data_IF_049278960898
#
_entry.id   IF_049278960898
#
_cell.length_a   1.000
_cell.length_b   1.000
_cell.length_c   1.000
_cell.angle_alpha   90.00
_cell.angle_beta   90.00
_cell.angle_gamma   90.00
#
_symmetry.space_group_name_H-M   'P 1'
#
loop_
_entity.id
_entity.type
_entity.pdbx_description
1 polymer ?
#
# COMPACT_ATOMS: atom_id res chain seq x y z
N UNK A 1 15.52 5.99 1.86
CA UNK A 1 14.35 6.64 2.53
C UNK A 1 14.46 7.77 2.63
N UNK A 2 12.88 8.07 2.48
CA UNK A 2 12.70 9.70 2.11
C UNK A 2 13.10 10.58 3.25
N UNK A 3 13.69 11.46 3.41
CA UNK A 3 13.85 12.35 4.58
C UNK A 3 12.36 13.31 4.82
N UNK A 4 12.12 13.74 5.92
CA UNK A 4 10.80 14.65 5.84
C UNK A 4 11.40 15.73 7.20
N UNK A 5 10.64 16.54 6.75
CA UNK A 5 10.54 17.72 7.79
C UNK A 5 8.96 17.90 8.00
N UNK A 6 8.83 18.44 9.74
CA UNK A 6 7.52 19.04 10.24
C UNK A 6 7.15 20.55 9.73
N UNK A 7 6.79 20.48 8.77
CA UNK A 7 5.96 22.02 8.28
C UNK A 7 5.41 22.42 9.63
N UNK A 8 4.48 21.81 9.82
CA UNK A 8 3.13 22.52 10.69
C UNK A 8 3.05 21.47 11.89
N UNK A 9 2.74 21.93 13.26
CA UNK A 9 2.22 21.29 14.25
C UNK A 9 1.12 22.16 14.51
N UNK A 10 0.05 21.14 14.87
CA UNK A 10 -1.43 22.00 14.95
C UNK A 10 -1.49 21.16 16.38
N UNK A 11 -1.81 21.86 17.50
CA UNK A 11 -2.21 21.14 18.55
C UNK A 11 -3.70 21.58 18.32
N UNK A 12 -4.72 20.55 18.41
CA UNK A 12 -6.31 20.47 18.48
C UNK A 12 -6.59 20.31 19.96
N UNK A 13 -5.99 20.77 20.43
CA UNK A 13 -6.66 20.90 21.87
C UNK A 13 -7.89 22.13 22.14
N UNK A 14 -8.92 22.17 21.23
CA UNK A 14 -10.08 22.52 22.29
C UNK A 14 -10.41 22.21 23.48
N UNK A 15 -10.58 22.74 24.70
CA UNK A 15 -10.34 23.23 25.78
C UNK A 15 -11.57 22.50 26.49
N UNK A 16 -12.28 21.20 25.18
CA UNK A 16 -13.41 20.68 25.61
C UNK A 16 -12.78 18.97 26.49
N UNK A 17 -12.96 19.49 27.75
CA UNK A 17 -12.88 17.97 28.62
C UNK A 17 -11.80 18.05 29.61
N UNK A 18 -10.95 18.96 30.03
CA UNK A 18 -10.43 18.20 31.10
C UNK A 18 -8.86 17.37 30.66
N UNK A 19 -8.72 17.89 29.25
CA UNK A 19 -7.70 16.82 28.57
C UNK A 19 -6.52 17.92 28.33
N UNK A 20 -5.31 17.91 28.97
CA UNK A 20 -3.94 18.71 28.82
C UNK A 20 -3.24 18.21 27.75
N UNK A 21 -2.04 18.30 26.76
CA UNK A 21 -1.38 17.50 26.24
C UNK A 21 -0.34 18.19 25.34
N UNK A 22 1.41 18.03 25.66
CA UNK A 22 1.90 18.72 25.15
C UNK A 22 3.22 17.68 24.12
N UNK A 23 3.81 17.90 23.23
CA UNK A 23 4.33 17.66 22.52
C UNK A 23 5.81 17.87 22.60
N UNK A 24 6.69 17.38 22.93
CA UNK A 24 8.20 17.69 23.30
C UNK A 24 8.49 16.94 21.86
N UNK A 25 8.53 16.33 21.27
CA UNK A 25 8.81 16.20 20.08
C UNK A 25 8.11 15.59 19.63
N UNK A 26 8.46 15.67 17.79
CA UNK A 26 9.38 16.71 16.83
C UNK A 26 9.16 18.11 17.19
N UNK A 27 9.86 18.53 16.57
CA UNK A 27 9.76 20.37 16.30
C UNK A 27 9.76 20.97 15.06
N UNK A 28 9.01 21.91 14.19
CA UNK A 28 8.96 22.50 13.24
C UNK A 28 10.65 22.82 12.87
N UNK A 29 11.31 23.05 13.79
CA UNK A 29 12.83 23.40 13.94
C UNK A 29 14.04 22.49 13.75
N UNK A 30 13.50 21.17 13.78
CA UNK A 30 14.34 20.00 13.54
C UNK A 30 14.90 19.97 12.16
N UNK A 31 16.36 19.20 12.24
CA UNK A 31 16.84 18.52 11.51
C UNK A 31 15.84 17.51 10.25
N UNK A 32 16.18 17.76 9.04
CA UNK A 32 15.00 16.64 8.07
C UNK A 32 15.28 15.18 8.84
N UNK A 33 14.29 14.44 9.02
CA UNK A 33 13.96 13.47 10.01
C UNK A 33 13.89 11.96 8.97
N UNK A 34 14.51 10.78 9.09
CA UNK A 34 13.87 9.42 8.58
C UNK A 34 13.38 8.75 9.32
N UNK A 35 13.15 8.92 10.37
CA UNK A 35 12.22 8.28 11.73
C UNK A 35 11.31 9.85 12.04
N UNK A 36 10.32 8.97 12.08
CA UNK A 36 9.32 10.23 12.81
C UNK A 36 9.55 9.52 14.55
N UNK A 37 9.77 9.84 15.28
CA UNK A 37 9.99 10.00 17.04
C UNK A 37 9.31 10.82 17.42
N UNK A 38 8.27 10.79 18.18
CA UNK A 38 7.11 11.95 19.08
C UNK A 38 7.17 11.27 20.36
N UNK A 39 7.16 12.32 21.13
CA UNK A 39 7.66 12.16 22.56
C UNK A 39 6.91 13.43 22.79
N UNK A 40 5.85 12.96 24.25
CA UNK A 40 5.12 13.80 25.18
C UNK A 40 4.45 14.25 26.42
N UNK A 41 3.51 14.11 26.68
CA UNK A 41 2.99 13.54 27.57
C UNK A 41 1.04 14.18 27.50
N UNK A 42 0.36 13.67 27.92
CA UNK A 42 -0.91 13.75 28.19
C UNK A 42 -1.43 14.03 29.82
N UNK A 43 -2.18 14.66 29.86
CA UNK A 43 -2.93 15.24 31.56
C UNK A 43 -4.23 15.21 31.52
N UNK A 44 -5.14 13.92 32.06
CA UNK A 44 -6.73 13.94 31.99
C UNK A 44 -7.13 14.06 33.56
N UNK A 45 -7.99 14.87 33.36
CA UNK A 45 -8.92 15.83 35.14
C UNK A 45 -9.88 14.57 35.23
N UNK A 46 -10.56 13.98 34.22
CA UNK A 46 -12.00 12.92 34.26
C UNK A 46 -11.76 12.13 34.16
N UNK A 47 -10.83 11.13 32.89
CA UNK A 47 -11.07 9.92 32.35
C UNK A 47 -9.90 8.88 32.47
N UNK A 48 -9.69 8.21 32.67
CA UNK A 48 -8.18 7.23 32.45
C UNK A 48 -8.02 7.30 31.21
N UNK A 49 -6.96 7.52 30.60
CA UNK A 49 -5.64 7.19 29.70
C UNK A 49 -5.73 5.67 28.84
N UNK A 50 -6.37 5.01 27.96
CA UNK A 50 -6.30 3.63 27.26
C UNK A 50 -5.44 3.81 26.88
N UNK A 51 -5.14 4.66 25.81
CA UNK A 51 -4.01 4.34 24.57
C UNK A 51 -4.40 5.86 24.48
N UNK A 52 -2.65 6.04 23.66
CA UNK A 52 -2.55 7.19 22.69
C UNK A 52 -1.51 6.69 21.64
N UNK A 53 -1.82 6.87 19.83
CA UNK A 53 -1.36 6.09 19.01
C UNK A 53 -1.20 7.03 17.82
N UNK A 54 -0.62 6.84 17.15
CA UNK A 54 -0.52 7.50 15.80
C UNK A 54 -1.91 7.05 14.44
N UNK A 55 -2.17 7.73 13.95
CA UNK A 55 -3.01 7.84 13.06
C UNK A 55 -2.98 8.04 11.77
N UNK A 56 -3.29 7.88 10.44
CA UNK A 56 -3.46 8.40 9.21
C UNK A 56 -4.26 8.10 8.66
N UNK A 57 -5.05 8.81 8.09
CA UNK A 57 -6.48 8.55 7.33
C UNK A 57 -7.61 7.86 8.40
N UNK A 58 -7.70 7.98 9.24
CA UNK A 58 -8.48 7.21 10.80
C UNK A 58 -7.90 5.38 10.52
N UNK A 59 -6.91 5.39 10.28
CA UNK A 59 -6.14 4.45 10.37
C UNK A 59 -5.20 4.29 11.31
N UNK A 60 -5.00 3.44 12.58
CA UNK A 60 -4.19 3.43 13.29
C UNK A 60 -2.68 2.66 12.67
N UNK A 61 -1.61 3.75 13.12
CA UNK A 61 -0.52 2.90 12.24
C UNK A 61 0.43 2.30 13.77
N UNK A 62 0.82 3.40 15.12
CA UNK A 62 1.63 2.63 16.06
C UNK A 62 1.03 3.04 17.46
N UNK A 63 1.08 1.93 18.22
CA UNK A 63 0.66 2.65 19.81
C UNK A 63 1.55 3.32 20.14
N UNK A 64 1.31 4.20 21.41
CA UNK A 64 2.65 4.84 22.22
C UNK A 64 3.06 3.80 23.28
N UNK A 65 4.12 4.03 23.61
CA UNK A 65 4.85 3.14 24.37
C UNK A 65 4.65 4.08 25.74
N UNK A 66 4.11 4.07 26.81
CA UNK A 66 3.24 4.72 27.68
C UNK A 66 4.32 4.62 28.97
N UNK A 67 5.03 5.77 29.78
CA UNK A 67 5.26 6.30 30.69
C UNK A 67 4.80 6.89 31.99
N UNK A 68 5.28 6.79 33.22
CA UNK A 68 4.76 7.70 34.11
C UNK A 68 5.74 9.24 34.04
N UNK A 69 5.21 9.99 34.20
CA UNK A 69 5.39 11.66 34.12
C UNK A 69 5.72 12.12 35.62
N UNK A 70 6.34 12.19 36.29
CA UNK A 70 6.02 12.61 38.30
C UNK A 70 6.46 13.93 37.97
N UNK A 71 7.45 14.55 37.17
CA UNK A 71 7.19 16.37 36.70
C UNK A 71 5.97 17.01 36.38
N UNK A 72 5.26 16.24 35.21
CA UNK A 72 3.94 16.80 35.16
C UNK A 72 2.82 16.63 36.36
N UNK A 73 3.02 15.71 36.74
CA UNK A 73 1.87 15.27 37.33
C UNK A 73 2.26 16.31 39.04
N UNK A 74 2.86 16.43 39.32
CA UNK A 74 3.72 17.75 40.38
C UNK A 74 3.41 18.99 39.75
N UNK A 75 3.63 19.39 38.47
CA UNK A 75 2.87 20.76 38.01
C UNK A 75 1.52 20.82 37.67
N UNK A 76 0.73 19.78 37.22
CA UNK A 76 -0.58 20.00 37.01
C UNK A 76 -1.57 19.09 38.25
N UNK A 77 -1.35 19.52 39.54
CA UNK A 77 -2.09 18.93 40.56
C UNK A 77 -3.31 18.60 40.86
N UNK A 78 -4.02 19.12 39.79
CA UNK A 78 -5.50 18.72 39.27
C UNK A 78 -5.79 17.90 38.45
N UNK A 79 -4.82 17.19 37.69
CA UNK A 79 -4.74 16.32 36.55
C UNK A 79 -4.95 14.77 37.80
N UNK A 80 -5.82 14.17 37.62
CA UNK A 80 -6.04 12.33 38.24
C UNK A 80 -5.31 11.17 37.54
N UNK A 81 -5.04 11.29 35.94
CA UNK A 81 -4.05 10.76 34.91
C UNK A 81 -3.41 11.53 33.89
N UNK A 82 -1.65 10.90 34.64
CA UNK A 82 -1.12 11.67 33.44
C UNK A 82 -0.29 10.83 33.29
N UNK A 83 0.42 10.94 31.42
CA UNK A 83 1.49 9.99 31.14
C UNK A 83 2.13 10.28 30.11
N UNK A 84 3.46 9.94 30.03
CA UNK A 84 4.16 10.09 29.15
C UNK A 84 4.19 9.38 27.81
N UNK A 85 4.35 9.55 26.40
CA UNK A 85 3.86 8.85 25.54
C UNK A 85 5.23 8.66 24.50
N UNK A 86 5.61 7.71 23.82
CA UNK A 86 6.64 7.63 22.81
C UNK A 86 6.20 6.54 21.71
N UNK A 87 5.99 7.74 20.34
CA UNK A 87 6.08 6.59 19.09
C UNK A 87 7.61 6.65 18.42
N UNK A 88 7.27 5.69 18.11
CA UNK A 88 8.43 5.61 17.15
C UNK A 88 8.17 5.26 15.50
N UNK A 89 7.72 5.73 14.64
CA UNK A 89 7.55 4.69 13.35
C UNK A 89 8.44 5.87 11.76
N UNK A 90 8.67 4.39 10.95
CA UNK A 90 9.30 4.62 9.92
C UNK A 90 8.06 4.91 8.41
N UNK A 91 8.40 6.22 8.56
CA UNK A 91 7.59 7.13 7.52
C UNK A 91 7.02 6.04 5.76
N UNK A 92 7.12 5.22 6.20
CA UNK A 92 7.35 4.27 4.78
C UNK A 92 5.49 3.96 4.67
N UNK A 93 4.67 4.02 5.82
CA UNK A 93 3.27 4.16 5.31
C UNK A 93 2.42 5.50 5.22
N UNK A 94 2.88 6.79 5.41
CA UNK A 94 2.62 8.03 4.97
C UNK A 94 2.54 8.06 3.56
N UNK A 95 1.19 8.58 3.38
CA UNK A 95 1.00 9.67 2.15
C UNK A 95 1.49 11.11 2.13
N UNK A 96 2.17 11.29 0.92
CA UNK A 96 2.56 13.29 0.90
C UNK A 96 1.61 13.64 1.07
N UNK A 97 1.57 14.73 1.88
CA UNK A 97 0.41 15.90 2.30
C UNK A 97 -0.74 15.67 2.75
N UNK A 98 -0.95 14.60 3.63
CA UNK A 98 -1.90 13.89 4.38
C UNK A 98 -1.06 14.29 6.09
N UNK A 99 -2.01 14.92 6.61
CA UNK A 99 -1.33 15.32 8.69
C UNK A 99 -1.64 13.96 9.18
N UNK A 100 -0.36 13.36 9.97
CA UNK A 100 -0.70 12.55 10.57
C UNK A 100 -0.87 12.91 12.49
N UNK A 101 -2.41 11.95 12.71
CA UNK A 101 -2.52 12.62 13.75
C UNK A 101 -1.85 11.53 15.31
N UNK A 102 -1.28 12.11 16.34
CA UNK A 102 -1.89 11.72 17.62
C UNK A 102 -2.71 11.92 18.37
N UNK A 103 -3.21 10.67 18.48
CA UNK A 103 -4.87 10.73 19.29
C UNK A 103 -4.72 9.85 20.32
N UNK A 104 -5.73 10.00 21.16
CA UNK A 104 -5.83 9.75 22.80
C UNK A 104 -7.30 8.72 22.50
N UNK A 105 -7.10 7.79 23.22
CA UNK A 105 -8.59 6.63 23.73
C UNK A 105 -8.65 6.99 25.07
N UNK A 106 -9.50 7.82 25.59
CA UNK A 106 -10.22 7.37 27.19
C UNK A 106 -10.84 6.21 27.27
N UNK A 107 -10.71 5.24 28.63
CA UNK A 107 -11.23 4.23 29.30
C UNK A 107 -13.18 4.20 28.48
N UNK A 108 -13.46 5.29 28.64
CA UNK A 108 -15.00 5.83 28.48
C UNK A 108 -15.49 5.39 26.94
N UNK A 109 -14.21 5.04 25.81
CA UNK A 109 -14.59 5.01 24.83
C UNK A 109 -14.50 6.41 23.81
N UNK A 110 -14.34 7.30 24.57
CA UNK A 110 -13.97 8.80 24.31
C UNK A 110 -12.51 8.57 23.35
N UNK A 111 -12.68 9.12 21.85
CA UNK A 111 -11.32 9.29 20.60
C UNK A 111 -11.36 11.22 20.83
N UNK A 112 -10.13 11.41 20.83
CA UNK A 112 -9.68 12.63 19.81
C UNK A 112 -8.68 13.10 19.70
N UNK A 113 -8.14 13.92 18.51
CA UNK A 113 -6.88 14.40 18.50
C UNK A 113 -5.79 14.97 19.50
N UNK A 114 -4.97 14.95 19.27
CA UNK A 114 -4.12 15.76 20.41
C UNK A 114 -3.16 16.69 19.79
N UNK A 115 -3.04 16.12 18.44
CA UNK A 115 -2.09 16.57 17.49
C UNK A 115 -2.18 16.48 15.68
N UNK A 116 -1.96 17.25 15.07
CA UNK A 116 -1.86 16.79 13.87
C UNK A 116 -0.49 18.18 12.90
N UNK A 117 0.47 16.25 12.52
CA UNK A 117 1.77 16.70 11.95
C UNK A 117 1.42 17.14 10.95
N UNK A 118 1.93 17.40 10.30
CA UNK A 118 2.27 17.79 8.40
C UNK A 118 4.00 17.85 8.37
N UNK A 119 3.93 16.93 7.44
CA UNK A 119 5.41 16.72 6.97
C UNK A 119 5.21 16.64 5.65
N UNK A 120 7.07 17.49 5.10
CA UNK A 120 7.22 17.81 3.85
C UNK A 120 8.35 16.69 3.56
N UNK A 121 8.47 15.91 2.37
CA UNK A 121 9.12 14.95 2.30
C UNK A 121 10.20 16.19 1.44
N UNK A 122 12.24 15.70 1.66
CA UNK A 122 13.14 16.96 0.99
C UNK A 122 13.65 15.91 0.14
N UNK A 123 13.85 14.95 0.30
CA UNK A 123 14.22 13.55 -1.01
C UNK A 123 13.53 13.04 -1.67
N UNK A 124 12.91 13.43 -2.32
CA UNK A 124 12.65 12.49 -3.29
C UNK A 124 13.32 11.83 -3.72
N UNK A 125 13.14 10.56 -4.02
CA UNK A 125 14.89 9.25 -4.81
C UNK A 125 14.14 10.12 -6.13
N UNK A 126 15.47 10.21 -6.66
CA UNK A 126 15.60 10.72 -7.89
C UNK A 126 15.96 8.96 -8.84
N UNK A 127 15.26 9.22 -9.53
CA UNK A 127 15.08 8.26 -10.09
C UNK A 127 16.25 7.99 -11.54
N UNK A 128 16.84 9.02 -11.45
CA UNK A 128 18.18 8.97 -12.24
C UNK A 128 19.16 8.43 -12.59
N UNK A 129 19.25 7.21 -11.30
CA UNK A 129 20.36 6.78 -11.18
C UNK A 129 20.44 5.01 -11.89
N UNK A 130 19.45 4.70 -12.62
CA UNK A 130 18.77 3.26 -13.30
C UNK A 130 18.28 3.41 -14.67
N UNK A 131 17.54 4.28 -14.90
CA UNK A 131 16.83 4.69 -16.33
C UNK A 131 15.51 3.75 -16.26
N UNK A 132 15.13 3.26 -14.89
CA UNK A 132 14.33 2.16 -14.94
C UNK A 132 12.96 2.77 -14.47
N UNK A 133 11.87 2.66 -14.81
CA UNK A 133 10.81 2.91 -14.09
C UNK A 133 9.80 1.49 -13.90
N UNK A 134 9.32 2.11 -12.41
CA UNK A 134 8.41 0.62 -12.13
C UNK A 134 6.64 0.94 -12.83
N UNK A 135 6.31 -0.08 -13.26
CA UNK A 135 4.77 0.38 -13.50
C UNK A 135 4.05 -1.41 -13.51
N UNK A 136 3.81 -1.11 -11.89
CA UNK A 136 2.76 -1.98 -11.21
C UNK A 136 1.76 -1.61 -11.86
N UNK A 137 0.88 -3.35 -12.46
CA UNK A 137 -0.84 -3.01 -12.90
C UNK A 137 -1.44 -3.13 -10.90
N UNK A 138 -1.72 -2.49 -10.76
CA UNK A 138 -3.09 -2.90 -9.46
C UNK A 138 -4.51 -3.23 -10.31
N UNK A 139 -4.79 -4.25 -9.74
CA UNK A 139 -6.10 -4.60 -9.78
C UNK A 139 -6.61 -5.80 -9.21
N UNK A 140 -8.05 -5.93 -9.12
CA UNK A 140 -8.59 -7.30 -8.70
C UNK A 140 -8.24 -8.76 -9.34
N UNK A 141 -8.51 -9.39 -8.61
CA UNK A 141 -8.17 -10.92 -9.59
C UNK A 141 -9.42 -10.82 -10.96
N UNK A 142 -9.11 -11.23 -11.75
CA UNK A 142 -10.00 -11.60 -12.91
C UNK A 142 -10.23 -10.44 -13.74
N UNK A 143 -9.42 -9.43 -13.66
CA UNK A 143 -9.56 -7.51 -14.27
C UNK A 143 -8.98 -7.90 -15.48
N UNK A 144 -8.77 -8.77 -16.11
CA UNK A 144 -7.77 -8.96 -17.33
C UNK A 144 -6.05 -8.09 -17.33
N UNK A 145 -5.67 -8.51 -15.76
CA UNK A 145 -4.21 -8.26 -15.67
C UNK A 145 -3.14 -9.32 -16.32
N UNK A 146 -3.53 -10.34 -16.72
CA UNK A 146 -2.96 -11.18 -17.83
C UNK A 146 -3.01 -10.39 -19.36
N UNK A 147 -3.83 -10.39 -20.17
CA UNK A 147 -4.09 -9.48 -21.12
C UNK A 147 -3.02 -8.30 -20.55
N UNK A 148 -2.84 -7.45 -19.97
CA UNK A 148 -2.60 -6.04 -19.87
C UNK A 148 -1.14 -6.70 -19.67
N UNK A 149 -0.97 -7.06 -19.01
CA UNK A 149 0.74 -7.31 -18.66
C UNK A 149 1.66 -7.91 -20.13
N UNK A 150 0.78 -8.86 -20.86
CA UNK A 150 1.08 -9.59 -21.99
C UNK A 150 1.23 -8.67 -23.15
N UNK A 151 0.20 -7.76 -23.03
CA UNK A 151 0.49 -6.18 -24.53
C UNK A 151 1.34 -5.51 -23.72
N UNK A 152 1.75 -5.45 -22.94
CA UNK A 152 2.78 -4.74 -22.15
C UNK A 152 3.87 -5.34 -22.43
N UNK A 153 4.45 -6.62 -21.68
CA UNK A 153 5.72 -7.45 -22.31
C UNK A 153 5.82 -7.77 -23.29
N UNK A 154 5.39 -7.54 -24.74
CA UNK A 154 5.15 -7.68 -26.11
C UNK A 154 6.62 -6.65 -26.64
N UNK A 155 6.49 -5.23 -26.07
CA UNK A 155 6.71 -4.05 -26.27
C UNK A 155 8.38 -4.38 -25.70
N UNK A 156 9.65 -4.00 -26.56
CA UNK A 156 10.84 -4.14 -26.42
C UNK A 156 11.81 -3.18 -25.32
N UNK A 157 10.78 -2.32 -24.51
CA UNK A 157 11.66 -1.68 -23.84
C UNK A 157 11.11 -2.04 -22.40
N UNK A 158 9.81 -3.18 -22.26
CA UNK A 158 9.54 -3.58 -21.13
C UNK A 158 10.49 -4.88 -20.64
N UNK A 159 11.52 -4.58 -19.64
CA UNK A 159 12.64 -6.08 -19.19
C UNK A 159 11.98 -6.94 -18.48
N UNK A 160 12.08 -8.18 -18.54
CA UNK A 160 12.16 -9.14 -18.51
C UNK A 160 10.25 -9.87 -19.07
N UNK A 161 10.78 -9.85 -20.19
CA UNK A 161 9.81 -10.93 -21.22
C UNK A 161 9.36 -11.89 -20.21
N UNK A 162 8.70 -11.82 -19.27
CA UNK A 162 8.38 -13.41 -18.31
C UNK A 162 7.48 -14.25 -19.48
N UNK A 163 7.46 -15.36 -19.07
CA UNK A 163 6.70 -15.87 -19.59
C UNK A 163 5.35 -15.97 -19.29
N UNK A 164 4.39 -16.51 -20.19
CA UNK A 164 2.78 -16.71 -19.20
C UNK A 164 2.75 -17.31 -18.22
N UNK A 165 2.15 -17.10 -17.26
CA UNK A 165 1.02 -16.09 -16.76
C UNK A 165 1.34 -14.63 -16.66
N UNK A 166 2.81 -14.29 -16.45
CA UNK A 166 3.21 -13.14 -16.15
C UNK A 166 2.99 -13.26 -14.90
N UNK A 167 3.36 -14.09 -13.92
CA UNK A 167 3.47 -14.04 -12.34
C UNK A 167 5.05 -13.95 -11.50
N UNK A 168 5.83 -13.60 -12.68
CA UNK A 168 6.75 -13.32 -12.02
C UNK A 168 6.78 -11.67 -11.70
N UNK A 169 6.80 -11.56 -9.80
CA UNK A 169 6.67 -10.95 -9.29
C UNK A 169 8.19 -10.63 -8.45
N UNK A 170 8.97 -10.80 -9.06
CA UNK A 170 10.38 -10.10 -8.63
C UNK A 170 11.12 -8.88 -8.23
N UNK A 171 9.91 -7.87 -8.22
CA UNK A 171 10.20 -6.89 -7.71
C UNK A 171 9.88 -6.40 -6.30
N UNK A 172 8.30 -6.88 -6.41
CA UNK A 172 7.21 -7.53 -5.23
C UNK A 172 8.08 -8.44 -4.35
N UNK A 173 8.54 -9.32 -4.75
CA UNK A 173 9.11 -10.47 -3.12
C UNK A 173 10.34 -9.49 -2.39
N UNK A 174 11.34 -9.17 -3.44
CA UNK A 174 12.28 -8.65 -2.59
C UNK A 174 12.23 -7.62 -2.21
N UNK A 175 11.11 -6.61 -2.45
CA UNK A 175 10.47 -5.68 -1.53
C UNK A 175 9.45 -5.81 -0.67
N UNK A 176 9.17 -6.97 -0.16
CA UNK A 176 8.51 -7.82 0.75
C UNK A 176 9.23 -8.29 1.37
N UNK A 177 10.69 -9.08 0.80
CA UNK A 177 11.31 -9.77 1.81
C UNK A 177 12.94 -8.62 2.10
N UNK A 178 12.99 -7.77 1.84
CA UNK A 178 13.44 -6.18 2.59
C UNK A 178 12.76 -5.80 3.83
N UNK A 179 11.63 -5.48 3.01
CA UNK A 179 10.69 -4.90 4.50
C UNK A 179 10.33 -5.88 5.26
N UNK A 180 10.46 -7.07 4.93
CA UNK A 180 10.40 -8.18 6.51
C UNK A 180 11.52 -8.10 7.01
N UNK A 181 12.87 -8.15 6.56
CA UNK A 181 14.17 -8.00 7.31
C UNK A 181 13.88 -6.92 8.27
N UNK A 182 12.90 -5.95 8.03
CA UNK A 182 12.96 -4.31 9.34
C UNK A 182 11.91 -4.43 10.02
N UNK A 183 11.44 -6.21 10.06
CA UNK A 183 10.13 -6.45 11.49
C UNK A 183 10.96 -7.25 12.33
N UNK A 184 10.61 -6.86 13.88
CA UNK A 184 11.26 -7.89 14.46
C UNK A 184 10.54 -9.11 14.58
N UNK A 185 9.38 -9.79 13.52
CA UNK A 185 9.20 -11.09 13.28
C UNK A 185 9.19 -11.62 11.82
N UNK A 186 10.14 -11.04 11.57
CA UNK A 186 11.18 -11.79 9.58
C UNK A 186 11.48 -12.75 9.95
N UNK A 187 11.62 -13.49 11.35
CA UNK A 187 12.01 -14.86 10.99
C UNK A 187 11.43 -16.07 11.37
N UNK A 188 10.23 -15.41 11.42
CA UNK A 188 9.04 -15.95 12.27
C UNK A 188 7.64 -16.24 11.75
N UNK A 189 7.37 -17.86 11.49
CA UNK A 189 6.20 -17.97 11.45
C UNK A 189 5.20 -16.98 11.98
N UNK A 190 4.16 -16.72 11.26
CA UNK A 190 2.93 -15.72 11.96
C UNK A 190 2.09 -16.63 12.79
N UNK A 191 2.29 -17.72 13.18
CA UNK A 191 1.81 -18.71 14.18
C UNK A 191 2.41 -18.16 15.66
N UNK A 192 3.95 -18.35 15.37
CA UNK A 192 5.21 -17.96 16.54
C UNK A 192 5.28 -16.11 16.49
N UNK A 193 4.69 -15.45 16.12
CA UNK A 193 5.08 -14.26 16.68
C UNK A 193 4.91 -13.52 17.68
N UNK A 194 3.87 -14.43 18.58
CA UNK A 194 3.58 -13.73 19.62
C UNK A 194 4.92 -13.92 20.51
N UNK A 195 5.30 -15.08 20.65
CA UNK A 195 6.13 -15.33 21.46
C UNK A 195 7.84 -14.81 21.07
N UNK A 196 7.66 -14.31 19.82
CA UNK A 196 9.26 -13.49 19.82
C UNK A 196 9.44 -11.81 20.33
N UNK A 197 7.50 -11.62 20.23
CA UNK A 197 7.24 -9.74 21.12
C UNK A 197 8.54 -9.86 22.00
N UNK A 198 9.10 -10.65 22.69
CA UNK A 198 9.31 -10.76 24.23
C UNK A 198 11.01 -10.92 23.94
N UNK A 199 11.55 -11.61 23.10
CA UNK A 199 12.92 -12.06 22.64
C UNK A 199 14.05 -11.21 22.48
N UNK A 200 15.08 -10.53 23.18
CA UNK A 200 15.00 -9.09 23.01
C UNK A 200 16.63 -9.96 22.15
N UNK A 201 16.81 -11.41 21.54
CA UNK A 201 17.88 -11.73 20.85
C UNK A 201 17.28 -10.86 19.01
N UNK A 202 15.93 -11.00 18.76
CA UNK A 202 15.52 -11.03 17.61
C UNK A 202 15.32 -9.16 17.30
N UNK A 203 16.13 -8.68 17.87
CA UNK A 203 16.04 -6.78 17.57
C UNK A 203 15.93 -6.46 16.15
N UNK A 204 14.92 -6.00 15.49
CA UNK A 204 15.30 -6.06 14.42
C UNK A 204 15.87 -4.03 14.25
N UNK A 205 16.41 -3.67 12.93
CA UNK A 205 16.89 -1.79 13.26
C UNK A 205 15.40 -1.72 13.57
N UNK A 206 14.74 -1.51 13.41
CA UNK A 206 13.45 -1.32 13.94
C UNK A 206 13.19 -1.34 15.19
N UNK A 207 12.93 -2.22 15.78
CA UNK A 207 12.93 -2.21 17.26
C UNK A 207 13.87 -1.62 17.92
N UNK A 208 15.29 -1.53 17.28
CA UNK A 208 16.24 -0.67 18.14
C UNK A 208 15.89 0.68 17.88
N UNK A 209 15.63 1.17 16.64
CA UNK A 209 15.11 2.35 16.37
C UNK A 209 13.68 2.58 17.35
N UNK A 210 12.82 2.12 17.76
CA UNK A 210 11.51 2.29 18.39
C UNK A 210 11.67 2.25 19.78
N UNK A 211 12.75 1.51 20.30
CA UNK A 211 13.03 1.39 22.15
C UNK A 211 13.65 2.47 22.57
N UNK A 212 13.85 4.00 21.80
CA UNK A 212 13.91 5.09 21.75
C UNK A 212 14.86 5.04 23.18
N UNK A 213 15.98 4.28 23.09
CA UNK A 213 17.44 4.16 23.85
C UNK A 213 19.07 4.28 23.22
N UNK A 214 18.32 4.92 21.48
CA UNK A 214 19.65 5.05 20.69
C UNK A 214 19.61 6.15 20.80
N UNK A 215 21.20 7.19 21.13
CA UNK A 215 21.22 8.13 20.70
C UNK A 215 21.60 9.07 19.59
N UNK A 216 21.77 10.10 19.32
CA UNK A 216 21.12 10.92 17.76
C UNK A 216 22.52 10.06 17.70
N UNK A 217 23.30 9.63 17.30
CA UNK A 217 25.09 9.20 16.63
C UNK A 217 24.38 8.14 16.33
N UNK A 218 23.63 7.07 16.89
CA UNK A 218 23.24 5.96 16.77
C UNK A 218 22.42 5.61 15.71
N UNK A 219 21.17 6.97 16.19
CA UNK A 219 20.27 6.38 15.29
C UNK A 219 20.83 7.10 13.44
N UNK A 220 21.58 7.71 13.52
CA UNK A 220 22.09 7.82 12.88
C UNK A 220 23.06 7.24 11.45
N UNK A 221 23.75 6.43 12.20
CA UNK A 221 24.25 5.08 11.87
C UNK A 221 23.52 4.31 11.56
N UNK A 222 21.93 4.00 12.02
CA UNK A 222 20.95 2.49 11.54
C UNK A 222 20.56 3.44 10.53
N UNK A 223 20.36 4.82 10.62
CA UNK A 223 19.50 5.32 9.32
C UNK A 223 20.63 5.22 8.07
N UNK A 224 21.75 5.21 8.49
CA UNK A 224 22.61 4.99 7.22
C UNK A 224 22.51 3.59 6.51
N UNK A 225 22.64 2.62 7.21
CA UNK A 225 22.40 0.93 7.43
C UNK A 225 21.33 0.94 6.23
N UNK A 226 19.87 1.26 6.97
CA UNK A 226 18.71 1.40 6.10
C UNK A 226 18.67 1.69 4.57
N UNK A 227 19.30 2.86 4.57
CA UNK A 227 19.78 3.69 3.24
C UNK A 227 20.53 2.59 2.28
N UNK A 228 21.69 2.50 2.72
CA UNK A 228 22.15 1.47 2.05
C UNK A 228 21.12 -0.19 1.64
N UNK A 229 21.19 -0.64 2.64
CA UNK A 229 19.76 -1.78 2.27
C UNK A 229 19.02 -1.70 1.17
N UNK A 230 17.77 -0.74 1.41
CA UNK A 230 17.40 0.29 0.57
C UNK A 230 18.10 -0.04 -1.06
N UNK A 231 18.76 0.60 -1.28
CA UNK A 231 19.40 0.72 -2.53
C UNK A 231 20.25 -0.40 -3.05
N UNK A 232 20.69 -1.24 -1.88
CA UNK A 232 21.07 -2.49 -2.14
C UNK A 232 19.72 -3.30 -2.62
N UNK A 233 18.99 -3.23 -2.20
CA UNK A 233 17.95 -4.20 -2.70
C UNK A 233 16.87 -3.56 -4.01
N UNK A 234 17.22 -2.21 -4.38
CA UNK A 234 16.66 -1.72 -5.57
C UNK A 234 17.73 -2.05 -6.72
N UNK A 235 18.87 -1.89 -6.54
CA UNK A 235 19.90 -2.50 -7.64
C UNK A 235 20.13 -3.70 -8.01
N UNK A 236 19.63 -5.12 -7.02
CA UNK A 236 18.86 -6.17 -7.06
C UNK A 236 17.87 -6.31 -7.99
N UNK A 237 17.00 -5.35 -7.90
CA UNK A 237 15.86 -5.71 -8.47
C UNK A 237 16.04 -5.05 -9.88
N UNK A 238 16.79 -4.55 -10.17
CA UNK A 238 17.12 -3.94 -11.53
C UNK A 238 17.95 -4.88 -12.23
N UNK A 239 18.88 -5.66 -11.57
CA UNK A 239 19.87 -6.74 -11.99
C UNK A 239 19.10 -7.85 -12.42
N UNK A 240 18.44 -7.86 -11.83
CA UNK A 240 17.65 -9.56 -11.86
C UNK A 240 16.90 -9.34 -13.13
N UNK A 241 16.20 -8.31 -13.06
CA UNK A 241 15.30 -8.07 -14.28
C UNK A 241 16.02 -7.95 -15.62
N UNK A 242 17.41 -7.36 -15.39
CA UNK A 242 18.28 -7.62 -16.95
C UNK A 242 18.89 -8.87 -17.31
N UNK A 243 19.18 -9.62 -16.16
CA UNK A 243 19.67 -10.73 -16.43
C UNK A 243 18.75 -11.66 -16.76
N UNK A 244 17.02 -11.61 -16.43
CA UNK A 244 16.12 -12.27 -17.21
C UNK A 244 15.89 -12.11 -18.22
N UNK A 245 15.71 -10.87 -19.00
CA UNK A 245 15.25 -10.76 -20.46
C UNK A 245 16.56 -9.91 -20.65
N UNK A 246 18.05 -9.96 -21.45
CA UNK A 246 18.55 -8.43 -21.74
C UNK A 246 17.74 -8.42 -22.95
N UNK A 247 17.22 -7.30 -22.86
CA UNK A 247 16.49 -6.17 -24.03
C UNK A 247 17.52 -4.82 -24.20
N UNK A 248 18.19 -4.82 -25.26
CA UNK A 248 18.86 -3.65 -25.65
C UNK A 248 18.25 -2.36 -25.49
N UNK A 249 18.20 -0.86 -24.69
CA UNK A 249 16.98 0.16 -24.44
C UNK A 249 16.05 -0.72 -23.59
N UNK A 250 16.05 -1.48 -22.88
CA UNK A 250 14.31 -1.83 -21.94
C UNK A 250 14.95 -0.45 -20.69
N UNK A 251 13.80 -0.51 -20.48
CA UNK A 251 13.80 0.40 -18.94
C UNK A 251 12.24 0.37 -18.11
N UNK A 252 11.40 -0.63 -18.75
CA UNK A 252 10.31 -0.76 -17.85
C UNK A 252 10.46 -1.90 -17.15
N UNK A 253 9.62 -1.56 -16.22
CA UNK A 253 9.23 -3.11 -15.04
C UNK A 253 7.98 -3.10 -14.90
N UNK A 254 7.19 -4.34 -15.28
CA UNK A 254 5.55 -4.24 -15.60
C UNK A 254 5.81 -5.35 -15.11
N UNK A 255 4.99 -5.13 -13.61
CA UNK A 255 4.78 -6.44 -12.69
C UNK A 255 2.97 -6.43 -11.96
N UNK A 256 2.49 -7.56 -11.82
CA UNK A 256 1.20 -7.61 -11.64
C UNK A 256 1.06 -7.34 -9.79
N UNK A 257 0.67 -6.40 -9.06
CA UNK A 257 1.01 -6.59 -7.65
C UNK A 257 -0.60 -6.74 -7.07
N UNK A 258 -1.76 -6.61 -7.76
CA UNK A 258 -2.84 -6.79 -6.84
C UNK A 258 -3.03 -5.56 -6.12
N UNK A 259 -3.99 -5.97 -4.81
CA UNK A 259 -4.28 -4.66 -4.01
C UNK A 259 -3.53 -5.08 -2.72
N UNK A 260 -2.38 -5.09 -2.60
CA UNK A 260 -1.69 -5.32 -1.22
C UNK A 260 -0.81 -3.81 -1.26
N UNK A 261 -0.18 -4.01 0.04
CA UNK A 261 0.64 -3.26 0.52
C UNK A 261 2.31 -2.80 -0.79
N UNK A 262 2.15 -3.82 -1.63
CA UNK A 262 3.09 -3.98 -2.57
C UNK A 262 3.40 -2.68 -3.47
N UNK A 263 2.31 -1.92 -3.48
CA UNK A 263 1.94 -0.51 -4.10
C UNK A 263 3.39 0.57 -3.45
N UNK A 264 3.06 0.74 -2.26
CA UNK A 264 3.92 1.47 -1.44
C UNK A 264 4.91 1.21 -1.03
N UNK A 265 5.42 -0.06 -1.17
CA UNK A 265 6.89 -0.78 -0.65
C UNK A 265 7.70 -0.22 -1.99
N UNK A 266 6.67 -0.64 -3.61
CA UNK A 266 8.04 -0.27 -4.80
C UNK A 266 7.85 0.70 -5.11
N UNK A 267 7.09 1.87 -4.24
CA UNK A 267 7.22 3.36 -4.40
C UNK A 267 8.27 3.87 -3.68
N UNK A 268 8.56 3.39 -2.62
CA UNK A 268 9.68 3.10 -1.68
C UNK A 268 10.73 2.55 -2.44
N UNK A 269 11.11 1.61 -2.85
CA UNK A 269 12.11 1.23 -3.18
C UNK A 269 12.54 1.50 -4.58
N UNK A 270 11.42 1.49 -5.36
CA UNK A 270 11.64 1.74 -7.07
C UNK A 270 12.26 3.54 -7.39
N UNK A 271 11.48 4.25 -6.18
CA UNK A 271 11.71 5.90 -6.74
C UNK A 271 10.21 6.17 -7.27
N UNK A 272 9.94 6.76 -8.32
CA UNK A 272 9.05 7.22 -8.69
C UNK A 272 8.22 6.10 -9.77
N UNK A 273 7.44 5.45 -9.45
CA UNK A 273 6.61 4.52 -9.82
C UNK A 273 5.45 5.39 -11.15
N UNK A 274 4.92 4.42 -11.64
CA UNK A 274 3.89 4.92 -12.85
C UNK A 274 2.65 3.51 -12.51
N UNK A 275 1.85 3.73 -11.68
CA UNK A 275 0.83 2.83 -11.41
C UNK A 275 -0.08 2.37 -12.73
N UNK A 276 -0.68 1.82 -12.91
CA UNK A 276 -1.72 1.14 -14.03
C UNK A 276 -2.57 0.50 -13.15
N UNK A 277 -3.97 1.86 -12.67
CA UNK A 277 -4.83 1.06 -12.14
C UNK A 277 -5.79 0.56 -13.37
N UNK A 278 -5.84 -0.81 -13.62
CA UNK A 278 -7.01 -1.32 -14.24
C UNK A 278 -8.31 -2.03 -13.56
N UNK A 279 -9.45 -1.36 -14.17
CA UNK A 279 -10.62 -1.79 -13.86
C UNK A 279 -11.41 -2.36 -14.60
N UNK A 280 -12.64 -3.10 -14.22
CA UNK A 280 -13.68 -3.74 -14.81
C UNK A 280 -14.93 -3.92 -14.43
N UNK A 281 -15.79 -4.23 -15.12
CA UNK A 281 -17.36 -4.08 -14.34
C UNK A 281 -17.26 -5.39 -13.38
N UNK A 282 -17.69 -4.99 -12.04
CA UNK A 282 -16.90 -6.03 -11.34
C UNK A 282 -18.33 -7.21 -11.35
N UNK A 283 -19.61 -6.77 -11.82
CA UNK A 283 -20.40 -7.88 -12.10
C UNK A 283 -19.74 -9.22 -13.24
N UNK A 284 -18.52 -8.68 -14.03
CA UNK A 284 -18.33 -9.50 -14.86
C UNK A 284 -17.13 -10.10 -14.38
N UNK A 285 -16.37 -9.58 -13.20
CA UNK A 285 -15.07 -10.14 -12.12
C UNK A 285 -16.12 -11.48 -11.95
N UNK A 286 -16.90 -10.71 -11.22
CA UNK A 286 -18.11 -12.26 -10.36
C UNK A 286 -18.16 -13.38 -10.78
N UNK A 287 -18.54 -12.91 -12.47
CA UNK A 287 -19.29 -14.26 -12.99
C UNK A 287 -17.34 -14.86 -14.17
N UNK A 288 -16.84 -14.31 -14.01
CA UNK A 288 -15.33 -14.91 -14.45
C UNK A 288 -14.95 -15.60 -13.10
N UNK A 289 -14.86 -15.18 -12.09
CA UNK A 289 -14.44 -15.72 -10.66
C UNK A 289 -15.14 -17.26 -10.74
N UNK A 290 -16.60 -17.33 -10.90
CA UNK A 290 -16.64 -18.58 -10.57
C UNK A 290 -16.55 -19.38 -12.18
N UNK A 291 -16.35 -18.91 -12.80
CA UNK A 291 -16.35 -19.97 -14.11
C UNK A 291 -15.09 -20.34 -14.44
N UNK A 292 -14.02 -19.42 -13.89
CA UNK A 292 -12.12 -19.81 -13.38
C UNK A 292 -12.18 -21.35 -12.44
N UNK A 293 -13.20 -21.04 -11.43
CA UNK A 293 -13.08 -22.24 -10.31
C UNK A 293 -14.03 -23.18 -10.84
N UNK A 294 -15.24 -23.36 -11.37
CA UNK A 294 -15.51 -23.88 -11.99
C UNK A 294 -14.71 -25.06 -13.05
N UNK A 295 -14.21 -24.31 -13.83
CA UNK A 295 -13.36 -24.88 -15.02
C UNK A 295 -12.36 -25.96 -14.19
N UNK A 296 -11.40 -25.04 -13.25
CA UNK A 296 -10.43 -26.02 -13.05
C UNK A 296 -10.97 -26.82 -11.62
N UNK A 297 -11.93 -27.04 -11.19
CA UNK A 297 -12.13 -27.85 -9.85
C UNK A 297 -11.84 -27.54 -8.78
N UNK A 298 -11.49 -25.92 -8.28
CA UNK A 298 -10.69 -25.39 -7.59
C UNK A 298 -11.62 -24.44 -6.78
N UNK A 299 -11.45 -24.07 -5.39
CA UNK A 299 -12.01 -22.93 -4.66
C UNK A 299 -11.29 -21.77 -4.33
N UNK A 300 -11.02 -21.09 -5.14
CA UNK A 300 -10.20 -19.89 -5.35
C UNK A 300 -11.31 -18.69 -5.69
N UNK A 301 -10.36 -17.59 -5.03
CA UNK A 301 -11.08 -16.07 -5.36
C UNK A 301 -12.22 -15.97 -4.44
N UNK A 302 -12.38 -16.00 -3.29
CA UNK A 302 -13.42 -15.91 -2.32
C UNK A 302 -14.39 -16.99 -1.85
N UNK A 303 -14.39 -17.94 -3.03
CA UNK A 303 -15.07 -19.31 -2.94
C UNK A 303 -13.98 -20.39 -1.98
N UNK A 304 -12.87 -20.21 -1.27
CA UNK A 304 -12.55 -20.80 -0.82
C UNK A 304 -12.63 -20.76 0.93
N UNK A 305 -13.36 -20.07 0.75
CA UNK A 305 -13.85 -19.40 2.75
C UNK A 305 -15.09 -19.85 2.34
N UNK A 306 -16.35 -19.63 1.31
CA UNK A 306 -17.76 -19.42 1.22
C UNK A 306 -18.06 -19.66 -0.29
N UNK A 307 -19.40 -21.18 0.00
CA UNK A 307 -19.53 -21.42 -1.23
C UNK A 307 -20.86 -20.70 -1.50
N UNK A 308 -21.21 -19.81 -1.75
CA UNK A 308 -22.47 -18.75 -1.72
C UNK A 308 -22.08 -17.71 -2.52
N UNK A 309 -22.74 -17.47 -3.78
CA UNK A 309 -22.97 -15.86 -4.58
C UNK A 309 -22.46 -14.78 -3.23
N UNK A 310 -23.57 -14.70 -2.28
CA UNK A 310 -23.99 -13.41 -1.13
C UNK A 310 -22.56 -12.82 -0.69
N UNK A 311 -21.62 -13.70 -0.20
CA UNK A 311 -20.33 -14.13 0.26
C UNK A 311 -19.38 -13.69 -0.93
N UNK A 312 -19.54 -14.54 -1.41
CA UNK A 312 -18.27 -13.87 -2.76
C UNK A 312 -18.62 -12.19 -3.27
N UNK A 313 -19.69 -11.75 -3.01
CA UNK A 313 -19.74 -10.44 -3.27
C UNK A 313 -20.00 -9.38 -2.53
N UNK A 314 -19.73 -9.83 -1.34
CA UNK A 314 -19.03 -9.88 -0.13
C UNK A 314 -17.93 -8.68 0.03
N UNK A 315 -17.26 -10.12 0.16
CA UNK A 315 -15.39 -10.10 -0.43
C UNK A 315 -14.70 -9.17 -1.53
N UNK A 316 -15.99 -9.31 -2.69
CA UNK A 316 -15.59 -8.73 -3.76
C UNK A 316 -15.75 -7.64 -3.32
N UNK A 317 -16.44 -6.94 -2.84
CA UNK A 317 -16.64 -5.27 -2.51
C UNK A 317 -15.99 -4.56 -1.67
N UNK A 318 -15.45 -5.68 -0.12
CA UNK A 318 -14.34 -5.13 0.25
C UNK A 318 -12.98 -5.20 -0.84
N UNK A 319 -12.53 -6.19 -1.37
CA UNK A 319 -11.72 -5.70 -2.66
C UNK A 319 -11.80 -4.10 -3.00
N UNK A 320 -12.95 -3.99 -3.52
CA UNK A 320 -13.51 -2.55 -4.30
C UNK A 320 -13.02 -1.73 -3.53
N UNK A 321 -13.46 -1.48 -2.22
CA UNK A 321 -13.04 -0.69 -1.27
C UNK A 321 -11.54 -0.60 -1.05
N UNK A 322 -10.97 -1.29 -1.08
CA UNK A 322 -9.42 -1.21 -0.77
C UNK A 322 -8.63 -0.83 -1.99
N UNK A 323 -9.14 -1.09 -3.63
CA UNK A 323 -8.75 -1.02 -4.53
C UNK A 323 -9.05 0.84 -4.74
N UNK A 324 -10.21 1.21 -4.40
CA UNK A 324 -10.97 3.00 -4.48
C UNK A 324 -9.51 3.47 -3.43
N UNK A 325 -9.39 2.78 -2.18
CA UNK A 325 -8.40 3.56 -1.13
C UNK A 325 -6.88 4.16 -1.71
N UNK A 326 -6.36 2.65 -2.09
CA UNK A 326 -5.02 2.52 -3.31
C UNK A 326 -5.09 4.05 -4.56
N UNK A 327 -6.03 3.73 -5.47
CA UNK A 327 -6.44 4.65 -6.09
C UNK A 327 -6.42 6.09 -5.59
N UNK A 328 -7.33 6.43 -4.94
CA UNK A 328 -7.12 7.63 -4.49
C UNK A 328 -5.55 8.31 -3.82
N UNK A 329 -5.80 7.05 -2.83
CA UNK A 329 -4.18 7.44 -1.91
C UNK A 329 -3.21 8.14 -3.13
N UNK A 330 -3.01 6.99 -4.36
CA UNK A 330 -2.04 7.76 -5.22
C UNK A 330 -1.79 8.83 -5.69
N UNK A 331 -1.27 9.47 -5.19
CA UNK A 331 -0.97 11.35 -5.54
C UNK A 331 0.02 11.38 -6.40
N UNK A 332 0.43 10.92 -6.76
CA UNK A 332 1.24 10.76 -8.06
C UNK A 332 0.75 10.83 -9.37
N UNK A 333 1.72 10.60 -10.26
CA UNK A 333 1.00 10.35 -11.36
C UNK A 333 0.34 8.57 -11.22
N UNK A 334 -0.97 8.39 -12.02
CA UNK A 334 -1.56 7.30 -12.13
C UNK A 334 -2.49 7.01 -13.82
N UNK A 335 -2.43 6.25 -13.82
CA UNK A 335 -3.21 5.60 -15.11
C UNK A 335 -4.37 4.97 -14.92
N UNK A 336 -5.59 5.25 -14.89
CA UNK A 336 -6.50 4.32 -14.92
C UNK A 336 -6.89 3.59 -16.22
N UNK A 337 -7.14 2.74 -16.18
CA UNK A 337 -7.39 1.62 -17.53
C UNK A 337 -8.56 1.09 -17.81
N UNK A 338 -9.48 0.95 -18.45
CA UNK A 338 -11.12 0.01 -18.06
C UNK A 338 -10.41 -1.17 -18.97
N UNK A 339 -10.85 -2.25 -18.89
CA UNK A 339 -11.03 -3.38 -19.19
C UNK A 339 -11.64 -3.64 -20.67
N UNK A 340 -13.00 -2.87 -20.89
CA UNK A 340 -13.32 -3.22 -21.62
C UNK A 340 -12.85 -2.48 -22.70
N UNK A 341 -12.26 -1.17 -22.69
CA UNK A 341 -11.40 -0.69 -23.88
C UNK A 341 -10.14 -1.47 -24.16
N UNK A 342 -9.83 -1.92 -23.28
CA UNK A 342 -8.71 -2.73 -23.89
C UNK A 342 -9.40 -4.16 -24.88
N UNK A 343 -10.39 -4.26 -24.92
CA UNK A 343 -10.91 -5.08 -25.56
C UNK A 343 -11.71 -4.98 -26.72
N UNK A 344 -12.19 -3.69 -26.61
CA UNK A 344 -13.14 -3.05 -27.40
C UNK A 344 -12.13 -2.41 -28.82
N UNK A 345 -10.69 -1.70 -27.74
CA UNK A 345 -10.14 -0.27 -28.40
C UNK A 345 -8.28 -0.82 -28.04
N UNK A 346 -8.00 -1.78 -28.15
CA UNK A 346 -6.71 -2.73 -28.16
C UNK A 346 -5.78 -1.15 -28.42
N UNK A 347 -5.63 -1.10 -29.57
CA UNK A 347 -4.49 -0.41 -29.54
C UNK A 347 -4.37 1.05 -29.18
N UNK A 348 -5.67 1.78 -29.74
CA UNK A 348 -5.80 3.25 -29.35
C UNK A 348 -5.16 3.09 -27.06
N UNK A 349 -5.97 2.46 -26.85
CA UNK A 349 -5.40 1.73 -24.93
C UNK A 349 -4.02 1.52 -25.00
N UNK A 350 -3.75 1.06 -25.78
CA UNK A 350 -2.21 0.27 -25.25
C UNK A 350 -1.38 2.06 -25.79
N UNK A 351 -1.68 2.61 -26.64
CA UNK A 351 -1.17 3.80 -27.06
C UNK A 351 -0.73 4.74 -26.07
N UNK A 352 -2.01 4.72 -25.55
CA UNK A 352 -2.37 5.70 -24.04
C UNK A 352 -1.79 5.13 -23.39
N UNK A 353 -1.65 3.36 -22.45
CA UNK A 353 -0.55 3.82 -21.60
C UNK A 353 1.05 3.71 -21.94
N UNK A 354 1.10 3.20 -23.13
CA UNK A 354 2.67 3.54 -23.22
C UNK A 354 3.37 4.85 -23.45
N UNK A 355 1.95 5.91 -24.15
CA UNK A 355 2.72 7.24 -23.57
C UNK A 355 3.03 7.75 -22.12
N UNK A 356 1.69 7.27 -21.43
CA UNK A 356 1.90 7.47 -20.01
C UNK A 356 2.97 6.84 -19.50
N UNK A 357 3.48 5.76 -19.86
CA UNK A 357 4.92 5.34 -19.12
C UNK A 357 5.96 5.93 -20.30
N UNK A 358 6.17 6.51 -20.97
CA UNK A 358 7.26 7.31 -21.43
C UNK A 358 7.60 6.67 -23.02
N UNK A 359 6.96 5.92 -23.38
CA UNK A 359 7.10 5.00 -24.31
C UNK A 359 6.63 5.15 -25.81
N UNK A 360 7.53 5.37 -27.27
CA UNK A 360 6.70 5.52 -28.32
C UNK A 360 5.37 4.11 -28.33
N UNK A 361 4.61 4.34 -28.83
CA UNK A 361 3.65 3.11 -29.46
C UNK A 361 3.69 2.57 -30.71
N UNK A 362 4.90 2.98 -31.42
CA UNK A 362 5.10 2.50 -32.59
C UNK A 362 5.79 0.81 -32.60
N UNK A 363 6.19 0.81 -31.74
CA UNK A 363 7.20 -0.20 -31.55
C UNK A 363 6.45 -1.92 -31.01
N UNK A 364 5.16 -1.62 -30.59
CA UNK A 364 4.36 -2.97 -30.21
C UNK A 364 3.40 -3.39 -31.30
N UNK A 365 3.70 -4.68 -31.62
CA UNK A 365 3.05 -5.53 -32.25
C UNK A 365 2.17 -6.58 -31.22
N UNK A 366 1.22 -6.76 -30.90
CA UNK A 366 0.80 -7.58 -30.26
C UNK A 366 0.31 -8.78 -30.92
N UNK A 367 1.39 -9.73 -30.54
CA UNK A 367 1.63 -11.01 -31.44
C UNK A 367 1.13 -12.87 -30.69
N UNK A 368 0.67 -12.26 -29.43
CA UNK A 368 0.72 -13.49 -28.53
C UNK A 368 -0.45 -13.20 -28.37
N UNK A 369 -1.21 -14.71 -28.86
CA UNK A 369 -2.64 -14.99 -28.39
C UNK A 369 -2.63 -15.75 -26.81
N UNK A 370 -3.49 -14.88 -26.23
CA UNK A 370 -3.88 -15.45 -24.52
C UNK A 370 -4.24 -16.82 -24.67
N UNK A 371 -3.26 -17.33 -23.56
CA UNK A 371 -3.78 -19.13 -23.92
C UNK A 371 -5.28 -19.41 -23.21
N UNK A 372 -5.95 -20.17 -24.00
CA UNK A 372 -7.05 -20.95 -24.01
C UNK A 372 -7.52 -21.34 -22.31
N UNK A 373 -6.86 -21.53 -21.86
CA UNK A 373 -6.62 -21.79 -20.11
C UNK A 373 -7.18 -21.19 -19.18
N UNK A 374 -6.83 -19.67 -19.91
CA UNK A 374 -7.08 -18.68 -18.73
C UNK A 374 -8.02 -17.57 -19.25
N UNK A 375 -8.67 -18.15 -20.48
CA UNK A 375 -9.89 -17.42 -20.98
C UNK A 375 -11.12 -18.18 -20.20
N UNK A 376 -11.65 -17.68 -19.46
CA UNK A 376 -13.38 -17.94 -19.02
C UNK A 376 -14.99 -18.16 -20.25
N UNK A 377 -14.57 -17.09 -21.13
CA UNK A 377 -15.17 -17.02 -22.07
C UNK A 377 -15.04 -17.85 -23.36
N UNK A 378 -16.18 -17.54 -24.13
CA UNK A 378 -15.17 -18.04 -25.85
C UNK A 378 -14.83 -17.28 -26.58
N UNK A 379 -14.34 -16.13 -26.30
CA UNK A 379 -13.58 -15.15 -26.80
C UNK A 379 -13.28 -14.06 -25.65
N UNK A 380 -12.14 -13.21 -25.84
CA UNK A 380 -11.75 -11.88 -25.28
C UNK A 380 -12.98 -10.95 -25.45
N UNK A 381 -13.75 -10.71 -26.46
CA UNK A 381 -14.80 -10.02 -26.32
C UNK A 381 -15.97 -10.38 -25.80
N UNK A 382 -16.01 -11.83 -25.82
CA UNK A 382 -17.30 -12.34 -25.14
C UNK A 382 -17.31 -11.92 -23.68
N UNK A 383 -16.13 -11.53 -22.99
CA UNK A 383 -15.86 -11.79 -21.83
C UNK A 383 -16.40 -10.32 -21.21
N UNK A 384 -16.86 -9.26 -22.02
CA UNK A 384 -17.50 -8.38 -21.58
C UNK A 384 -18.65 -8.52 -21.97
N UNK A 385 -19.78 -7.93 -20.28
CA UNK A 385 -21.00 -7.58 -20.21
C UNK A 385 -21.68 -9.14 -20.13
N UNK A 386 -21.10 -9.95 -19.98
CA UNK A 386 -21.45 -11.75 -19.46
C UNK A 386 -22.28 -11.72 -18.14
N UNK A 387 -21.94 -10.74 -17.24
CA UNK A 387 -23.32 -10.59 -16.20
C UNK A 387 -24.63 -10.45 -16.67
N UNK A 388 -25.09 -10.27 -18.02
CA UNK A 388 -26.08 -9.96 -18.17
C UNK A 388 -27.04 -10.99 -18.52
N UNK A 389 -26.69 -12.07 -18.58
CA UNK A 389 -26.60 -13.26 -19.31
C UNK A 389 -26.46 -14.66 -18.29
N UNK A 390 -25.35 -14.60 -17.49
CA UNK A 390 -24.77 -15.44 -16.61
C UNK A 390 -25.25 -15.37 -15.10
N UNK A 391 -25.75 -13.95 -14.70
CA UNK A 391 -26.15 -14.23 -13.42
C UNK A 391 -27.58 -14.36 -13.40
N UNK A 392 -28.39 -14.70 -12.52
CA UNK A 392 -29.69 -14.38 -12.07
C UNK A 392 -30.50 -13.02 -11.74
N UNK A 393 -32.00 -12.67 -12.22
CA UNK A 393 -32.13 -11.59 -12.30
C UNK A 393 -31.65 -10.95 -10.40
N UNK A 394 -31.77 -11.83 -9.61
CA UNK A 394 -32.14 -11.52 -8.00
C UNK A 394 -30.58 -11.62 -7.71
N UNK A 395 -29.37 -12.12 -8.35
CA UNK A 395 -27.76 -11.84 -8.27
C UNK A 395 -27.48 -10.18 -8.92
N UNK A 396 -28.18 -9.72 -9.98
CA UNK A 396 -28.00 -8.83 -10.79
C UNK A 396 -28.73 -8.06 -9.78
N UNK A 397 -29.77 -8.03 -9.14
CA UNK A 397 -30.10 -7.01 -8.54
C UNK A 397 -29.43 -6.56 -7.25
N UNK A 398 -28.82 -7.68 -6.56
CA UNK A 398 -27.71 -7.87 -5.24
C UNK A 398 -26.47 -7.16 -5.21
N UNK A 399 -26.27 -7.59 -6.82
CA UNK A 399 -24.89 -6.91 -7.08
C UNK A 399 -24.94 -5.25 -7.57
N UNK A 400 -25.90 -4.72 -7.97
CA UNK A 400 -26.27 -3.50 -8.18
C UNK A 400 -26.06 -2.57 -7.12
N UNK A 401 -27.03 -3.73 -5.93
CA UNK A 401 -27.42 -3.04 -4.71
C UNK A 401 -25.64 -2.22 -3.78
N UNK A 402 -24.93 -3.83 -3.92
CA UNK A 402 -23.82 -3.76 -3.17
C UNK A 402 -22.79 -2.74 -3.33
N UNK A 403 -23.16 -2.88 -5.05
CA UNK A 403 -21.40 -2.62 -5.39
C UNK A 403 -21.65 -0.70 -5.90
N UNK A 404 -23.25 -0.42 -5.97
CA UNK A 404 -23.78 0.94 -6.59
C UNK A 404 -22.65 2.15 -5.88
N UNK A 405 -21.98 2.05 -4.95
CA UNK A 405 -21.09 3.41 -5.12
C UNK A 405 -19.89 3.13 -5.98
N UNK A 406 -19.31 1.74 -6.35
CA UNK A 406 -18.31 1.56 -7.45
C UNK A 406 -18.67 1.72 -8.77
N UNK A 407 -19.89 1.18 -8.97
CA UNK A 407 -20.56 1.21 -10.37
C UNK A 407 -21.05 2.71 -10.71
N UNK A 408 -21.25 3.71 -9.78
CA UNK A 408 -21.72 5.12 -9.94
C UNK A 408 -20.67 5.84 -10.22
N UNK A 409 -19.06 5.68 -9.20
CA UNK A 409 -18.20 6.33 -9.66
C UNK A 409 -17.58 5.91 -10.72
N UNK A 410 -17.47 4.80 -11.25
CA UNK A 410 -16.53 4.70 -12.46
C UNK A 410 -17.33 4.19 -13.83
N UNK A 411 -18.64 4.63 -13.67
CA UNK A 411 -19.57 4.49 -15.03
C UNK A 411 -19.77 3.35 -15.83
N UNK A 412 -20.33 2.50 -14.78
CA UNK A 412 -20.81 0.73 -15.05
C UNK A 412 -21.90 0.82 -14.84
#
# INVERSE_FOLDING_TARGET
MRRFTIEAIRRNLSWINGIEAHLDSPSTQDPAHALLAASGWVASSSEPIEEIFLACRGRKLETAKISARPDVEQAYPGSRHVVGFDINVLPIAFGEGEPLKIELKCAGGRQTTLFELELAYVDRPTSEDAGITFAPIVALPRSGTTLLADLLHSSPLVLGGGQYPHENRLGLHLAVEWFDGLQPWSHVRPEDRSALSVDPNYATICDILRMGEADAATRAQLFELYRASREECRGRIAHLYRLAAPRPGARLIVEKIGLSIGLDLLAELAGPIKPIFLIRDPRDVLVSMRAFNAQRGVYEFHEQYVHNYSEMLFHTSFDLFHFVDLYDRQRGEKLLVRYEDLVERPQPTLGTILAYLGADAATSNPTSGIPSEHITAASVAASVGRWKSELSPTEIAHANWVLRAFLTRFGY
#
